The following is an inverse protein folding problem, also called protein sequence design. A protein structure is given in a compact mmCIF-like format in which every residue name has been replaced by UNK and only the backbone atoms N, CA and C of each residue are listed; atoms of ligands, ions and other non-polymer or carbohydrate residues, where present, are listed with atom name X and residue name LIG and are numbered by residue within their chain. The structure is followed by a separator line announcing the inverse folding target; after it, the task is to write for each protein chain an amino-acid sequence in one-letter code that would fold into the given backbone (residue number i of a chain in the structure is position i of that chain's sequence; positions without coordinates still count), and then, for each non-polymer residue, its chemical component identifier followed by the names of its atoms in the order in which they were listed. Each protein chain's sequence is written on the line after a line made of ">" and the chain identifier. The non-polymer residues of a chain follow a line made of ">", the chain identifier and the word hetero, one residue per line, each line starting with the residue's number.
data_IF_864800542300
#
_entry.id   IF_864800542300
#
_cell.length_a   1.000
_cell.length_b   1.000
_cell.length_c   1.000
_cell.angle_alpha   90.00
_cell.angle_beta   90.00
_cell.angle_gamma   90.00
#
_symmetry.space_group_name_H-M   'P 1'
#
loop_
_entity.id
_entity.type
_entity.pdbx_description
1 polymer ?
#
# COMPACT_ATOMS: atom_id res chain seq x y z
N UNK A 1 10.02 -39.00 -10.35
CA UNK A 1 11.20 -37.91 -10.70
C UNK A 1 10.44 -36.87 -10.51
N UNK A 2 10.78 -36.28 -10.07
CA UNK A 2 10.42 -34.41 -10.12
C UNK A 2 11.23 -33.97 -11.00
N UNK A 3 10.23 -32.55 -11.90
CA UNK A 3 10.66 -31.68 -12.74
C UNK A 3 10.15 -30.34 -12.33
N UNK A 4 10.20 -30.10 -11.26
CA UNK A 4 8.86 -28.96 -10.84
C UNK A 4 10.01 -27.72 -11.48
N UNK A 5 9.52 -27.25 -12.67
CA UNK A 5 9.62 -25.98 -13.55
C UNK A 5 9.69 -24.94 -13.31
N UNK A 6 10.62 -24.07 -13.04
CA UNK A 6 10.89 -22.68 -12.36
C UNK A 6 10.40 -22.00 -13.08
N UNK A 7 8.72 -21.39 -12.90
CA UNK A 7 8.11 -20.40 -13.10
C UNK A 7 8.43 -19.13 -12.53
N UNK A 8 9.24 -18.72 -12.60
CA UNK A 8 9.76 -17.01 -12.48
C UNK A 8 8.24 -16.44 -12.55
N UNK A 9 8.19 -15.64 -11.30
CA UNK A 9 7.46 -14.73 -10.64
C UNK A 9 7.59 -13.86 -11.96
N UNK A 10 7.24 -13.17 -12.91
CA UNK A 10 6.69 -11.96 -13.53
C UNK A 10 5.99 -10.89 -12.71
N UNK A 11 6.77 -10.87 -12.14
CA UNK A 11 5.94 -9.07 -10.83
C UNK A 11 5.27 -8.35 -11.96
N UNK A 12 4.14 -8.73 -12.07
CA UNK A 12 2.86 -7.68 -12.62
C UNK A 12 1.38 -8.00 -11.63
N UNK A 13 0.44 -7.28 -11.47
CA UNK A 13 -0.34 -7.39 -10.36
C UNK A 13 -1.28 -8.89 -10.69
N UNK A 14 -1.19 -9.59 -11.80
CA UNK A 14 -1.27 -10.95 -11.95
C UNK A 14 -1.47 -12.00 -11.42
N UNK A 15 -0.59 -12.18 -10.17
CA UNK A 15 -0.15 -12.74 -9.51
C UNK A 15 -0.94 -12.89 -8.19
N UNK A 16 -2.42 -12.06 -7.76
CA UNK A 16 -2.95 -12.02 -7.16
C UNK A 16 -4.12 -11.98 -7.27
N UNK A 17 -4.94 -12.93 -8.69
CA UNK A 17 -6.17 -12.92 -9.17
C UNK A 17 -6.08 -14.22 -9.39
N UNK A 18 -7.26 -14.81 -9.09
CA UNK A 18 -8.11 -16.13 -8.83
C UNK A 18 -7.79 -16.68 -10.17
N UNK A 19 -6.92 -17.56 -11.01
CA UNK A 19 -6.71 -18.70 -11.77
C UNK A 19 -7.95 -19.39 -12.24
N UNK A 20 -8.91 -20.34 -11.19
CA UNK A 20 -8.98 -20.94 -11.60
C UNK A 20 -8.65 -22.31 -10.90
N UNK A 21 -9.41 -23.28 -10.92
CA UNK A 21 -9.33 -24.50 -10.91
C UNK A 21 -10.23 -25.68 -11.87
N UNK A 22 -9.74 -27.00 -11.66
CA UNK A 22 -10.86 -27.92 -12.48
C UNK A 22 -12.25 -27.55 -12.11
N UNK A 23 -12.86 -27.15 -10.73
CA UNK A 23 -13.76 -27.25 -10.88
C UNK A 23 -14.45 -25.85 -10.59
N UNK A 24 -13.73 -24.41 -10.92
CA UNK A 24 -13.84 -23.17 -10.76
C UNK A 24 -12.97 -22.38 -11.39
N UNK A 25 -14.08 -21.99 -12.89
CA UNK A 25 -13.98 -20.52 -13.15
C UNK A 25 -12.56 -19.75 -12.38
N UNK A 26 -11.66 -19.08 -13.55
CA UNK A 26 -10.97 -17.88 -13.15
C UNK A 26 -12.05 -16.65 -13.07
N UNK A 27 -11.07 -15.59 -11.86
CA UNK A 27 -11.85 -14.53 -11.82
C UNK A 27 -11.56 -13.47 -12.86
N UNK A 28 -12.13 -12.36 -12.94
CA UNK A 28 -11.40 -11.15 -13.94
C UNK A 28 -10.82 -10.08 -13.19
N UNK A 29 -10.75 -10.22 -12.18
CA UNK A 29 -10.84 -9.06 -10.89
C UNK A 29 -10.06 -10.02 -9.52
N UNK A 30 -9.34 -9.26 -8.78
CA UNK A 30 -9.64 -9.50 -7.24
C UNK A 30 -8.87 -7.62 -6.13
N UNK A 31 -9.95 -7.82 -5.22
CA UNK A 31 -9.82 -6.78 -4.86
C UNK A 31 -9.48 -7.40 -3.45
N UNK A 32 -9.26 -6.10 -2.55
CA UNK A 32 -8.66 -5.77 -1.16
C UNK A 32 -9.43 -4.74 -0.28
N UNK A 33 -10.04 -4.70 0.60
CA UNK A 33 -10.88 -3.60 1.59
C UNK A 33 -10.21 -3.81 2.76
N UNK A 34 -9.05 -2.28 3.09
CA UNK A 34 -9.01 -2.10 4.31
C UNK A 34 -10.19 -1.24 4.95
N UNK A 35 -9.89 -1.12 6.68
CA UNK A 35 -10.96 -0.14 7.41
C UNK A 35 -10.02 0.25 8.31
N UNK A 36 -9.89 1.25 8.15
CA UNK A 36 -8.84 2.14 9.44
C UNK A 36 -9.74 3.24 10.38
N UNK A 37 -9.39 2.90 11.39
CA UNK A 37 -10.57 4.02 12.40
C UNK A 37 -9.69 4.94 12.43
N UNK A 38 -10.16 6.03 12.45
CA UNK A 38 -10.11 7.42 12.71
C UNK A 38 -10.03 8.20 13.74
N UNK A 39 -10.59 7.51 14.73
CA UNK A 39 -10.60 7.93 16.42
C UNK A 39 -9.76 8.73 17.03
N UNK A 40 -8.88 8.76 16.60
CA UNK A 40 -7.82 9.67 17.04
C UNK A 40 -7.19 10.94 15.84
N UNK A 41 -8.04 11.19 14.71
CA UNK A 41 -8.15 12.11 14.29
C UNK A 41 -6.91 12.69 13.47
N UNK A 42 -5.95 11.51 13.18
CA UNK A 42 -4.87 11.75 12.15
C UNK A 42 -4.86 12.26 10.87
N UNK A 43 -6.25 11.39 10.20
CA UNK A 43 -6.60 11.91 8.95
C UNK A 43 -7.21 13.18 9.12
N UNK A 44 -6.42 13.84 8.10
CA UNK A 44 -7.33 15.33 7.58
C UNK A 44 -8.07 15.54 6.84
N UNK A 45 -8.11 17.19 6.18
CA UNK A 45 -9.15 17.73 5.43
C UNK A 45 -10.60 17.04 5.57
N UNK A 46 -10.45 16.71 4.02
CA UNK A 46 -12.98 16.22 3.64
C UNK A 46 -12.92 14.80 4.16
N UNK A 47 -11.82 14.32 4.84
CA UNK A 47 -12.33 12.90 5.53
C UNK A 47 -12.17 13.18 6.69
N UNK A 48 -11.17 14.13 8.10
CA UNK A 48 -11.54 14.27 9.29
C UNK A 48 -12.49 13.88 10.02
N UNK A 49 -14.12 14.01 9.50
CA UNK A 49 -15.31 13.79 9.78
C UNK A 49 -15.23 12.48 10.01
N UNK A 50 -14.97 11.99 8.99
CA UNK A 50 -15.29 10.24 9.38
C UNK A 50 -14.16 9.35 10.47
N UNK A 51 -15.24 8.53 11.45
CA UNK A 51 -14.43 7.93 12.31
C UNK A 51 -14.23 6.69 11.31
N UNK A 52 -14.15 6.04 10.50
CA UNK A 52 -13.91 5.17 9.68
C UNK A 52 -13.47 5.18 8.35
N UNK A 53 -12.42 5.06 7.82
CA UNK A 53 -11.89 4.78 6.28
C UNK A 53 -11.87 3.96 5.86
N UNK A 54 -12.61 3.38 4.80
CA UNK A 54 -12.83 2.60 4.07
C UNK A 54 -11.57 2.40 2.95
N UNK A 55 -10.75 1.75 2.64
CA UNK A 55 -9.90 1.68 0.97
C UNK A 55 -9.69 0.45 0.38
N UNK A 56 -10.17 0.97 -0.85
CA UNK A 56 -10.22 -0.76 -1.80
C UNK A 56 -9.57 -0.02 -2.59
N UNK A 57 -8.91 -1.25 -3.28
CA UNK A 57 -8.35 -1.85 -4.56
C UNK A 57 -8.80 -2.99 -5.32
N UNK A 58 -8.98 -2.67 -6.39
CA UNK A 58 -9.61 -3.75 -7.49
C UNK A 58 -8.52 -3.75 -8.45
N UNK A 59 -7.92 -5.01 -8.70
CA UNK A 59 -6.94 -5.36 -9.48
C UNK A 59 -7.54 -6.27 -10.74
N UNK A 60 -7.62 -6.16 -11.99
CA UNK A 60 -7.77 -6.83 -13.23
C UNK A 60 -6.76 -7.44 -14.14
N UNK A 61 -7.36 -8.32 -15.01
CA UNK A 61 -6.53 -9.14 -15.71
C UNK A 61 -5.59 -8.47 -16.66
N UNK A 62 -6.19 -7.32 -17.10
CA UNK A 62 -5.31 -6.06 -18.10
C UNK A 62 -4.59 -4.89 -17.76
N UNK A 63 -4.31 -5.38 -16.40
CA UNK A 63 -3.40 -5.01 -15.32
C UNK A 63 -3.88 -3.49 -15.05
N UNK A 64 -5.07 -3.19 -15.31
CA UNK A 64 -5.73 -1.98 -14.29
C UNK A 64 -5.70 -2.29 -12.83
N UNK A 65 -5.77 -1.45 -12.48
CA UNK A 65 -5.83 -0.92 -11.03
C UNK A 65 -7.10 0.11 -10.48
N UNK A 66 -7.98 -0.05 -9.79
CA UNK A 66 -9.11 0.78 -10.00
C UNK A 66 -9.06 1.14 -8.00
N UNK A 67 -9.10 2.36 -7.72
CA UNK A 67 -9.12 2.54 -6.39
C UNK A 67 -10.14 3.60 -5.61
N UNK A 68 -10.74 2.89 -4.69
CA UNK A 68 -11.93 3.51 -3.92
C UNK A 68 -11.45 4.13 -2.61
N UNK A 69 -12.05 5.06 -2.39
CA UNK A 69 -11.75 5.94 -0.95
C UNK A 69 -13.43 6.24 -0.46
N UNK A 70 -14.19 5.32 0.66
CA UNK A 70 -15.14 5.26 1.08
C UNK A 70 -16.52 5.07 -0.27
N UNK A 71 -16.03 3.93 -0.52
CA UNK A 71 -16.60 3.76 -1.91
C UNK A 71 -16.73 4.66 -2.98
N UNK A 72 -16.28 5.49 -3.10
CA UNK A 72 -16.29 6.41 -4.26
C UNK A 72 -14.80 6.23 -4.85
N UNK A 73 -14.64 6.33 -6.30
CA UNK A 73 -13.94 6.24 -7.29
C UNK A 73 -12.94 7.23 -6.96
N UNK A 74 -11.21 6.87 -6.82
CA UNK A 74 -10.75 7.75 -6.86
C UNK A 74 -8.91 7.59 -7.48
N UNK A 75 -7.90 7.97 -7.23
CA UNK A 75 -6.86 8.00 -7.85
C UNK A 75 -5.91 7.47 -6.76
N UNK A 76 -4.91 6.93 -7.46
CA UNK A 76 -3.86 6.06 -6.48
C UNK A 76 -3.40 7.25 -5.80
N UNK A 77 -3.08 8.34 -6.21
CA UNK A 77 -2.50 9.61 -5.28
C UNK A 77 -3.40 10.07 -4.38
N UNK A 78 -4.60 10.26 -4.11
CA UNK A 78 -5.33 10.12 -3.46
C UNK A 78 -5.24 9.64 -2.32
N UNK A 79 -5.39 8.26 -2.45
CA UNK A 79 -5.34 7.14 -1.32
C UNK A 79 -3.57 7.26 -0.69
N UNK A 80 -2.61 8.23 -1.51
CA UNK A 80 -1.24 8.48 -0.65
C UNK A 80 -1.42 9.40 0.43
N UNK A 81 -1.74 10.13 -0.41
CA UNK A 81 -2.31 12.23 0.14
C UNK A 81 -3.05 12.12 1.44
N UNK A 82 -3.82 11.02 1.63
CA UNK A 82 -5.05 10.62 3.38
C UNK A 82 -3.86 10.28 3.78
N UNK A 83 -2.74 9.44 3.82
CA UNK A 83 -2.13 8.87 5.19
C UNK A 83 -0.95 9.87 5.04
N UNK A 84 -0.70 10.78 4.14
CA UNK A 84 0.78 11.49 4.67
C UNK A 84 1.14 12.20 5.73
N UNK A 85 2.13 11.81 6.37
CA UNK A 85 2.19 12.17 7.70
C UNK A 85 1.03 11.69 8.46
N UNK A 86 0.89 11.12 8.61
CA UNK A 86 -0.12 9.82 9.46
C UNK A 86 0.69 8.56 10.02
N UNK A 87 1.86 9.12 9.34
CA UNK A 87 3.28 7.75 9.37
C UNK A 87 3.01 6.60 8.83
N UNK A 88 1.76 6.21 8.10
CA UNK A 88 1.25 5.19 7.24
C UNK A 88 1.31 5.62 5.68
N UNK A 89 2.22 5.98 5.08
CA UNK A 89 2.54 6.49 4.02
C UNK A 89 3.49 5.42 2.98
N UNK A 90 3.39 5.35 1.76
CA UNK A 90 4.16 4.11 1.01
C UNK A 90 5.41 3.74 1.24
N UNK A 91 6.03 4.61 2.18
CA UNK A 91 7.10 4.19 2.51
C UNK A 91 6.82 4.03 3.94
N UNK A 92 6.06 3.53 4.95
CA UNK A 92 6.15 3.42 6.13
C UNK A 92 6.58 2.62 6.30
N UNK A 93 7.28 2.14 7.36
CA UNK A 93 7.31 0.54 7.92
C UNK A 93 6.49 -0.42 8.70
N UNK A 94 4.79 0.38 8.76
CA UNK A 94 3.81 -0.26 9.43
C UNK A 94 3.59 -1.81 9.24
N UNK A 95 4.58 -1.84 7.88
CA UNK A 95 4.78 -3.67 7.81
C UNK A 95 5.49 -4.30 7.69
N UNK A 96 5.86 -5.12 8.73
CA UNK A 96 7.00 -5.58 9.30
C UNK A 96 6.81 -7.27 8.37
N UNK A 97 7.86 -7.24 7.31
CA UNK A 97 8.07 -8.06 6.51
C UNK A 97 9.55 -9.22 7.07
N UNK A 98 9.22 -10.51 6.80
CA UNK A 98 10.73 -11.49 7.01
C UNK A 98 11.45 -10.36 6.40
N UNK A 99 12.68 -10.74 7.16
CA UNK A 99 14.02 -9.77 7.27
C UNK A 99 14.12 -8.33 7.12
N UNK A 100 13.19 -8.05 7.44
CA UNK A 100 13.00 -6.59 8.23
C UNK A 100 13.97 -5.83 9.45
N UNK A 101 14.48 -6.96 10.28
CA UNK A 101 15.22 -6.67 10.80
C UNK A 101 17.06 -6.59 10.86
N UNK A 102 16.37 -7.51 9.79
CA UNK A 102 18.39 -7.45 8.83
C UNK A 102 18.57 -6.51 7.73
N UNK A 103 17.40 -6.22 7.36
CA UNK A 103 17.71 -5.15 5.76
C UNK A 103 17.73 -3.85 6.95
N UNK A 104 17.55 -3.61 7.80
CA UNK A 104 17.63 -2.37 9.25
C UNK A 104 18.91 -2.39 9.28
N UNK A 105 19.39 -3.44 10.07
CA UNK A 105 21.21 -3.50 10.25
C UNK A 105 21.63 -3.19 8.94
N UNK A 106 21.53 -3.77 7.68
CA UNK A 106 22.23 -3.69 6.63
C UNK A 106 22.30 -2.36 6.04
N UNK A 107 21.50 -1.45 6.33
CA UNK A 107 21.05 -0.56 5.28
C UNK A 107 21.80 0.90 5.85
N UNK A 108 21.64 1.27 4.33
CA UNK A 108 23.37 3.02 4.83
C UNK A 108 22.52 3.71 5.41
N UNK A 109 23.53 4.70 5.42
CA UNK A 109 23.15 6.13 6.72
C UNK A 109 22.00 6.34 5.89
N UNK A 110 22.06 6.92 4.39
CA UNK A 110 20.93 7.49 3.78
C UNK A 110 19.70 7.21 3.89
N UNK A 111 19.40 5.64 4.05
CA UNK A 111 18.19 4.71 4.21
C UNK A 111 17.64 4.93 5.57
N UNK A 112 18.53 4.56 6.56
CA UNK A 112 18.42 4.71 7.94
C UNK A 112 17.81 6.36 8.18
N UNK A 113 18.11 6.73 7.74
CA UNK A 113 17.74 8.76 7.90
C UNK A 113 16.33 8.71 7.80
N UNK A 114 15.39 8.11 6.59
CA UNK A 114 14.51 8.12 6.17
C UNK A 114 13.78 7.50 7.12
N UNK A 115 14.07 6.42 7.69
CA UNK A 115 13.94 5.61 8.42
C UNK A 115 13.41 7.03 10.05
N UNK A 116 14.37 7.11 10.30
CA UNK A 116 14.74 7.93 12.01
C UNK A 116 13.37 9.33 11.23
N UNK A 117 13.22 9.95 9.79
CA UNK A 117 12.47 11.12 9.82
C UNK A 117 11.29 10.85 9.79
N UNK A 118 10.54 9.07 9.08
CA UNK A 118 9.28 9.16 9.60
C UNK A 118 8.70 9.20 10.59
N UNK A 119 9.40 8.43 11.48
CA UNK A 119 8.99 8.09 12.92
C UNK A 119 9.09 9.54 13.78
N UNK A 120 10.10 10.52 13.26
CA UNK A 120 9.91 11.43 13.84
C UNK A 120 8.87 12.11 13.51
N UNK A 121 8.10 12.27 12.42
CA UNK A 121 7.16 12.73 11.88
C UNK A 121 7.27 14.04 10.96
N UNK A 122 8.78 13.92 10.46
CA UNK A 122 8.98 15.07 9.37
C UNK A 122 9.10 14.98 8.37
N UNK A 123 7.85 14.23 8.06
CA UNK A 123 8.04 13.66 6.65
C UNK A 123 6.66 14.75 5.97
N UNK A 124 5.80 15.58 6.82
CA UNK A 124 5.03 16.11 6.25
C UNK A 124 5.83 17.99 5.67
N UNK A 125 7.04 18.19 6.38
CA UNK A 125 7.89 19.27 6.18
C UNK A 125 8.52 19.21 5.44
N UNK A 126 9.19 17.63 4.35
CA UNK A 126 9.72 17.52 3.34
C UNK A 126 9.36 17.70 1.93
N UNK A 127 7.85 16.84 1.46
CA UNK A 127 6.77 16.66 0.54
C UNK A 127 6.51 18.69 0.13
N UNK A 128 6.55 19.38 0.89
CA UNK A 128 5.74 21.04 0.99
C UNK A 128 6.77 21.12 0.60
N UNK A 129 8.07 20.90 1.34
CA UNK A 129 9.75 21.58 0.10
C UNK A 129 9.56 21.43 -1.32
N UNK A 130 9.83 20.33 -1.57
CA UNK A 130 9.74 19.95 -3.16
C UNK A 130 8.80 20.25 -4.04
N UNK A 131 7.75 20.78 -3.44
CA UNK A 131 6.80 22.06 -4.41
C UNK A 131 7.16 23.46 -4.45
N UNK A 132 7.75 23.95 -3.79
CA UNK A 132 8.41 24.86 -3.94
C UNK A 132 9.89 25.09 -5.26
#
# INVERSE_FOLDING_TARGET
>A
MGMGDTSKHKGGDMGVIFNGTDTRKPNDYAFFRIIFSNTENKIGGEFAKYDEISIKREASRDGNSKYFLNNSHCRRRDIIDIFLGTGLGPKSYAIINQGTASKLIESKPEEFRVFIEEVAGISKYRERKKET
#
